data_IF_897077986398
#
_entry.id   IF_897077986398
#
_cell.length_a   1.000
_cell.length_b   1.000
_cell.length_c   1.000
_cell.angle_alpha   90.00
_cell.angle_beta   90.00
_cell.angle_gamma   90.00
#
_symmetry.space_group_name_H-M   'P 1'
#
loop_
_entity.id
_entity.type
_entity.pdbx_description
1 polymer ?
#
# COMPACT_ATOMS: atom_id res chain seq x y z
N UNK A 1 12.22 16.35 -0.18
CA UNK A 1 12.26 14.75 0.25
C UNK A 1 13.16 13.75 -0.29
N UNK A 2 14.34 13.46 -0.24
CA UNK A 2 14.99 12.47 -1.37
C UNK A 2 14.75 10.79 -0.93
N UNK A 3 13.85 10.16 -0.84
CA UNK A 3 13.70 9.10 -1.02
C UNK A 3 14.44 8.67 -1.73
N UNK A 4 15.17 7.42 -1.71
CA UNK A 4 16.10 6.67 -2.34
C UNK A 4 14.90 5.06 -1.37
N UNK A 5 13.83 5.12 -2.56
CA UNK A 5 13.39 4.23 -2.45
C UNK A 5 14.08 2.52 -3.19
N UNK A 6 14.17 1.61 -2.39
CA UNK A 6 14.78 0.14 -2.53
C UNK A 6 14.21 -0.11 -3.64
N UNK A 7 14.04 -1.35 -4.00
CA UNK A 7 13.77 -1.54 -5.58
C UNK A 7 12.62 -2.20 -5.70
N UNK A 8 12.40 -3.46 -4.92
CA UNK A 8 11.20 -3.83 -4.72
C UNK A 8 11.34 -4.80 -3.04
N UNK A 9 10.23 -4.98 -2.29
CA UNK A 9 8.98 -4.17 -3.03
C UNK A 9 8.98 -2.69 -2.48
N UNK A 10 7.53 -2.32 -2.72
CA UNK A 10 7.80 -1.02 -2.43
C UNK A 10 7.06 -0.52 -1.16
N UNK A 11 7.46 0.53 -0.19
CA UNK A 11 6.98 0.92 0.60
C UNK A 11 5.22 0.82 0.94
N UNK A 12 4.62 1.46 -0.20
CA UNK A 12 2.95 1.31 -0.27
C UNK A 12 2.24 -0.05 -0.41
N UNK A 13 3.59 -1.02 -1.40
CA UNK A 13 3.05 -2.72 -1.50
C UNK A 13 3.19 -3.10 0.27
N UNK A 14 4.14 -2.96 1.02
CA UNK A 14 4.14 -3.30 2.22
C UNK A 14 3.35 -2.46 3.28
N UNK A 15 2.85 -1.39 3.28
CA UNK A 15 1.64 -0.91 4.22
C UNK A 15 0.52 -1.43 3.34
N UNK A 16 0.23 -1.60 2.14
CA UNK A 16 -0.85 -2.30 1.93
C UNK A 16 -1.43 -3.76 2.49
N UNK A 17 0.03 -4.49 2.23
CA UNK A 17 0.11 -5.81 3.40
C UNK A 17 0.28 -5.83 4.28
N UNK A 18 0.65 -4.83 5.59
CA UNK A 18 0.28 -4.74 7.01
C UNK A 18 -1.20 -4.55 7.03
N UNK A 19 -1.89 -3.17 6.34
CA UNK A 19 -3.36 -3.00 6.24
C UNK A 19 -4.02 -4.34 6.18
N UNK A 20 -4.04 -5.23 5.03
CA UNK A 20 -4.57 -6.47 4.99
C UNK A 20 -4.13 -7.25 6.38
N UNK A 21 -2.96 -7.93 6.87
CA UNK A 21 -2.32 -8.40 7.55
C UNK A 21 -3.30 -8.13 9.26
N UNK A 22 -3.28 -7.18 9.63
CA UNK A 22 -3.76 -6.29 10.62
C UNK A 22 -5.50 -6.81 10.58
N UNK A 23 -5.87 -6.83 9.60
CA UNK A 23 -7.57 -7.70 9.60
C UNK A 23 -8.08 -8.56 9.39
N UNK A 24 -6.61 -9.59 9.46
CA UNK A 24 -7.16 -10.97 9.36
C UNK A 24 -7.13 -11.71 11.18
N UNK A 25 -7.92 -12.86 11.13
CA UNK A 25 -7.80 -13.36 12.78
C UNK A 25 -6.38 -14.29 13.07
N UNK A 26 -5.65 -14.04 12.14
CA UNK A 26 -4.09 -14.60 12.41
C UNK A 26 -3.34 -14.17 11.80
N UNK A 27 -2.02 -14.18 12.19
CA UNK A 27 -0.59 -13.55 12.10
C UNK A 27 -0.14 -14.27 10.52
N UNK A 28 -0.51 -13.51 10.05
CA UNK A 28 0.03 -13.69 8.00
C UNK A 28 1.51 -13.88 7.87
N UNK A 29 2.10 -14.60 7.06
CA UNK A 29 3.77 -14.41 6.72
C UNK A 29 3.92 -13.88 5.38
N UNK A 30 4.62 -13.27 4.95
CA UNK A 30 5.15 -12.18 4.19
C UNK A 30 5.85 -13.45 2.94
N UNK A 31 5.20 -13.40 1.76
CA UNK A 31 5.92 -14.31 0.76
C UNK A 31 6.48 -13.45 -0.39
N UNK A 32 7.56 -13.09 -0.39
CA UNK A 32 7.61 -12.41 -1.69
C UNK A 32 8.45 -12.66 -3.02
N UNK A 33 8.73 -14.28 -2.87
CA UNK A 33 9.08 -15.13 -4.29
C UNK A 33 8.64 -16.63 -3.95
N UNK A 34 7.34 -16.92 -5.35
CA UNK A 34 7.10 -18.02 -5.01
C UNK A 34 7.96 -19.31 -6.38
N UNK A 35 8.85 -18.62 -6.97
CA UNK A 35 9.41 -18.88 -8.04
C UNK A 35 10.03 -20.21 -7.94
N UNK A 36 10.83 -20.18 -6.86
CA UNK A 36 11.51 -21.64 -6.98
C UNK A 36 10.98 -22.66 -5.46
N UNK A 37 9.73 -22.12 -5.13
CA UNK A 37 9.06 -22.95 -4.76
C UNK A 37 7.92 -24.07 -5.18
N UNK A 38 8.33 -25.33 -5.10
CA UNK A 38 7.51 -26.68 -5.78
C UNK A 38 6.88 -27.02 -4.15
N UNK A 39 6.43 -26.52 -3.34
CA UNK A 39 5.44 -26.92 -2.25
C UNK A 39 4.29 -26.37 -2.22
N UNK A 40 3.16 -27.05 -1.37
CA UNK A 40 1.31 -26.56 -1.23
C UNK A 40 1.67 -25.31 -0.70
N UNK A 41 0.84 -24.26 -0.56
CA UNK A 41 0.50 -23.24 -0.15
C UNK A 41 0.15 -22.98 0.62
N UNK A 42 0.84 -22.71 2.03
CA UNK A 42 -0.01 -22.92 3.52
C UNK A 42 -1.26 -21.31 3.23
N UNK A 43 -1.58 -21.78 4.51
CA UNK A 43 -3.26 -21.27 4.46
C UNK A 43 -2.96 -19.63 4.57
N UNK A 44 -1.54 -19.52 5.41
CA UNK A 44 -1.91 -18.03 6.15
C UNK A 44 -0.55 -16.97 5.93
N UNK A 45 -0.43 -17.24 4.14
CA UNK A 45 0.44 -16.22 3.75
C UNK A 45 -0.34 -15.28 2.90
N UNK A 46 0.33 -14.30 2.88
CA UNK A 46 0.31 -12.77 1.70
C UNK A 46 1.82 -12.90 1.03
N UNK A 47 1.18 -13.13 -0.18
CA UNK A 47 1.85 -13.33 -1.84
C UNK A 47 2.65 -11.84 -2.28
N UNK A 48 3.27 -11.09 -1.82
CA UNK A 48 3.77 -9.97 -2.35
C UNK A 48 4.84 -9.93 -3.50
N UNK A 49 4.35 -9.27 -4.68
CA UNK A 49 5.06 -9.70 -6.41
C UNK A 49 5.41 -8.19 -6.58
N UNK A 50 6.61 -7.74 -6.94
CA UNK A 50 6.81 -6.85 -7.80
C UNK A 50 7.33 -6.48 -9.17
N UNK A 51 6.79 -5.80 -9.95
CA UNK A 51 7.09 -6.06 -11.34
C UNK A 51 7.40 -4.58 -11.41
N UNK A 52 9.39 -4.53 -12.49
CA UNK A 52 9.72 -3.05 -12.69
C UNK A 52 9.81 -2.84 -13.86
N UNK A 53 9.21 -1.44 -14.48
CA UNK A 53 9.96 -1.55 -15.94
C UNK A 53 9.36 -0.38 -16.85
N UNK A 54 10.02 0.11 -17.38
CA UNK A 54 9.33 1.78 -18.09
C UNK A 54 9.02 2.61 -17.23
N UNK A 55 7.94 3.28 -17.61
CA UNK A 55 8.17 4.98 -17.04
C UNK A 55 6.53 4.82 -16.67
N UNK A 56 6.53 3.73 -15.95
CA UNK A 56 5.15 3.36 -14.82
C UNK A 56 5.61 4.40 -13.26
N UNK A 57 5.16 5.32 -13.14
CA UNK A 57 4.86 5.83 -11.91
C UNK A 57 4.43 5.40 -10.70
N UNK A 58 3.80 4.34 -10.42
CA UNK A 58 3.17 4.04 -9.55
C UNK A 58 1.65 2.98 -10.10
N UNK A 59 1.88 1.84 -9.47
CA UNK A 59 0.59 0.94 -9.72
C UNK A 59 0.37 -0.29 -8.89
N UNK A 60 -0.31 -0.75 -8.09
CA UNK A 60 -0.31 -1.61 -6.86
C UNK A 60 -2.14 -1.93 -6.91
N UNK A 61 -2.18 -3.12 -6.37
CA UNK A 61 -3.07 -4.40 -6.74
C UNK A 61 -3.32 -5.00 -5.92
N UNK A 62 -4.73 -5.28 -4.96
CA UNK A 62 -4.31 -5.62 -4.00
C UNK A 62 -5.60 -6.64 -4.57
N UNK A 63 -5.26 -8.38 -4.44
CA UNK A 63 -6.27 -9.37 -4.77
C UNK A 63 -6.54 -10.19 -3.27
N UNK A 64 -8.10 -10.35 -3.59
CA UNK A 64 -8.51 -11.22 -2.25
C UNK A 64 -8.99 -12.45 -3.27
N UNK A 65 -8.26 -13.76 -3.23
CA UNK A 65 -9.29 -15.20 -3.78
C UNK A 65 -9.77 -15.57 -3.10
N UNK A 66 -11.26 -15.81 -3.23
CA UNK A 66 -12.12 -17.06 -2.57
C UNK A 66 -12.02 -17.62 -3.37
N UNK A 67 -12.75 -18.86 -2.98
CA UNK A 67 -12.84 -20.32 -3.16
C UNK A 67 -13.52 -20.07 -4.94
N UNK A 68 -14.48 -19.21 -5.19
CA UNK A 68 -14.79 -19.16 -6.58
C UNK A 68 -14.65 -17.90 -7.48
N UNK A 69 -14.30 -16.40 -6.87
CA UNK A 69 -14.03 -15.30 -6.97
C UNK A 69 -13.05 -14.80 -6.36
N UNK A 70 -12.71 -13.51 -7.33
CA UNK A 70 -11.62 -12.81 -6.96
C UNK A 70 -12.10 -11.41 -6.80
N UNK A 71 -11.67 -10.42 -5.89
CA UNK A 71 -12.28 -9.07 -5.62
C UNK A 71 -10.38 -8.54 -5.57
N UNK A 72 -10.23 -7.78 -6.78
CA UNK A 72 -9.32 -6.92 -6.81
C UNK A 72 -9.46 -5.52 -6.50
N UNK A 73 -8.30 -4.70 -5.83
CA UNK A 73 -8.50 -3.11 -5.44
C UNK A 73 -7.14 -2.94 -6.23
N UNK A 74 -7.23 -1.50 -7.23
CA UNK A 74 -6.26 -1.47 -8.07
C UNK A 74 -6.33 -0.04 -8.05
N UNK A 75 -5.47 0.49 -7.71
CA UNK A 75 -4.80 1.96 -8.10
C UNK A 75 -3.41 2.04 -8.94
N UNK A 76 -3.46 3.03 -10.19
CA UNK A 76 -2.32 3.46 -11.21
C UNK A 76 -2.50 4.91 -10.90
N UNK A 77 -1.55 5.56 -10.72
CA UNK A 77 -1.18 6.43 -10.90
C UNK A 77 -0.30 7.19 -12.25
N UNK A 78 -1.08 7.42 -12.72
CA UNK A 78 -0.83 8.67 -14.17
C UNK A 78 0.23 9.77 -14.45
N UNK A 79 0.61 10.37 -13.26
CA UNK A 79 1.39 11.32 -12.74
C UNK A 79 1.77 11.69 -11.06
N UNK A 80 2.69 11.93 -10.80
CA UNK A 80 3.78 12.38 -9.86
C UNK A 80 2.66 13.36 -9.03
N UNK A 81 1.47 13.92 -9.49
CA UNK A 81 1.08 15.31 -9.53
C UNK A 81 -0.07 14.64 -8.34
N UNK A 82 -0.46 13.97 -8.54
CA UNK A 82 -1.78 12.98 -7.22
C UNK A 82 -0.97 13.16 -5.96
N UNK A 83 0.38 12.65 -5.56
CA UNK A 83 0.91 12.67 -4.04
C UNK A 83 1.49 14.23 -4.40
N UNK A 84 1.78 15.04 -5.02
CA UNK A 84 2.14 16.50 -4.92
C UNK A 84 0.83 17.29 -4.04
N UNK A 85 -0.67 16.81 -5.35
CA UNK A 85 -1.82 17.58 -4.21
C UNK A 85 -1.90 17.06 -3.32
N UNK A 86 -1.97 15.64 -2.74
CA UNK A 86 -2.28 15.14 -1.46
C UNK A 86 -1.19 15.89 -0.58
N UNK A 87 0.20 15.78 -0.59
CA UNK A 87 1.22 16.60 0.28
C UNK A 87 0.95 18.02 0.68
N UNK A 88 -0.05 18.90 -0.13
CA UNK A 88 -0.03 19.71 -0.13
C UNK A 88 -1.61 19.97 0.92
N UNK A 89 -2.30 19.49 0.08
CA UNK A 89 -3.53 19.51 1.30
C UNK A 89 -3.21 18.65 2.74
N UNK A 90 -2.07 18.15 3.21
CA UNK A 90 -2.00 18.01 4.54
C UNK A 90 -1.18 18.83 4.99
N UNK A 91 -0.33 19.51 4.35
CA UNK A 91 0.17 21.05 4.60
C UNK A 91 -1.01 22.02 5.31
N UNK A 92 -1.88 21.77 4.47
CA UNK A 92 -2.71 23.20 4.78
C UNK A 92 -3.78 22.37 6.41
N UNK A 93 -3.92 21.21 6.04
CA UNK A 93 -4.65 20.93 6.84
C UNK A 93 -3.31 20.93 8.63
N UNK A 94 -2.29 21.00 8.15
CA UNK A 94 -1.50 20.69 8.97
C UNK A 94 -1.11 22.13 10.17
N UNK A 95 -1.72 23.45 8.95
CA UNK A 95 -1.25 24.34 8.96
C UNK A 95 -2.44 24.84 10.42
N UNK A 96 -3.70 24.37 10.18
CA UNK A 96 -5.10 24.55 10.65
C UNK A 96 -4.79 24.16 12.40
N UNK A 97 -3.68 23.09 12.41
CA UNK A 97 -3.91 22.74 13.76
C UNK A 97 -3.08 22.99 15.01
N UNK A 98 -3.50 23.20 16.20
CA UNK A 98 -3.42 23.99 17.71
C UNK A 98 -2.91 23.51 18.42
N UNK A 99 -3.34 21.98 18.12
CA UNK A 99 -2.94 20.53 19.09
C UNK A 99 -1.91 20.54 18.80
N UNK A 100 -0.74 19.78 20.06
CA UNK A 100 0.12 19.42 19.83
C UNK A 100 0.15 17.49 19.53
N UNK A 101 0.37 16.90 18.34
CA UNK A 101 0.08 15.22 18.46
C UNK A 101 0.67 14.86 17.40
N UNK A 102 0.40 13.52 16.74
CA UNK A 102 0.95 13.14 16.04
C UNK A 102 -0.72 13.00 15.04
N UNK A 103 -0.36 13.29 13.47
CA UNK A 103 -1.81 13.36 12.93
C UNK A 103 -1.27 12.14 11.56
N UNK A 104 -1.76 11.46 10.67
CA UNK A 104 -1.70 10.81 9.50
C UNK A 104 -3.12 11.30 8.42
N UNK A 105 -2.60 10.48 7.56
CA UNK A 105 -3.78 10.89 6.19
C UNK A 105 -5.01 10.59 6.52
N UNK A 106 -5.61 10.14 7.60
CA UNK A 106 -6.63 9.79 7.99
C UNK A 106 -7.56 10.75 8.53
N UNK A 107 -6.66 11.17 9.63
CA UNK A 107 -7.40 12.96 9.89
C UNK A 107 -7.37 13.61 9.12
N UNK A 108 -6.63 14.09 7.82
CA UNK A 108 -6.52 14.80 6.62
C UNK A 108 -8.49 14.24 6.23
N UNK A 109 -8.20 13.38 5.96
CA UNK A 109 -9.55 12.57 4.96
C UNK A 109 -10.59 13.04 5.93
N UNK A 110 -10.87 12.99 7.20
CA UNK A 110 -12.09 12.70 8.10
C UNK A 110 -11.97 14.75 8.12
N UNK A 111 -11.23 15.26 8.07
CA UNK A 111 -11.41 17.08 7.82
C UNK A 111 -11.95 17.46 6.89
N UNK A 112 -12.19 16.56 5.32
CA UNK A 112 -12.76 16.71 4.59
C UNK A 112 -14.15 16.37 4.49
N UNK A 113 -15.12 16.37 5.37
CA UNK A 113 -16.52 15.09 5.40
C UNK A 113 -17.09 16.71 6.07
#
# INVERSE_FOLDING_TARGET
MLFRSLDAPSGTALMLADAVASALPYDAEYVYDRHERREKRPAHEIGISAIRGGTIVGEHSVLFCGRDEIIEIKHTALSREVFAVGAVDAAAFMAERTQPGMYDMSDVIASHK
#
